data_IF_819161616490
#
_entry.id   IF_819161616490
#
_cell.length_a   1.000
_cell.length_b   1.000
_cell.length_c   1.000
_cell.angle_alpha   90.00
_cell.angle_beta   90.00
_cell.angle_gamma   90.00
#
_symmetry.space_group_name_H-M   'P 1'
#
loop_
_entity.id
_entity.type
_entity.pdbx_description
1 polymer ?
#
# COMPACT_ATOMS: atom_id res chain seq x y z
N UNK A 1 -25.51 35.84 -21.98
CA UNK A 1 -24.31 35.35 -21.02
C UNK A 1 -25.48 34.26 -20.63
N UNK A 2 -25.04 32.67 -20.32
CA UNK A 2 -25.77 31.75 -20.09
C UNK A 2 -25.62 31.98 -18.49
N UNK A 3 -26.35 31.69 -18.00
CA UNK A 3 -26.57 31.44 -16.16
C UNK A 3 -26.37 30.20 -15.79
N UNK A 4 -25.44 30.04 -14.95
CA UNK A 4 -24.63 28.76 -14.64
C UNK A 4 -24.50 28.89 -13.44
N UNK A 5 -24.76 27.10 -12.82
CA UNK A 5 -24.70 26.73 -11.12
C UNK A 5 -23.75 25.51 -11.60
N UNK A 6 -21.85 25.86 -10.41
CA UNK A 6 -21.00 25.09 -10.33
C UNK A 6 -21.06 24.03 -8.86
N UNK A 7 -20.98 23.03 -9.05
CA UNK A 7 -21.19 22.04 -7.86
C UNK A 7 -20.75 20.67 -8.04
N UNK A 8 -19.54 20.79 -6.75
CA UNK A 8 -19.26 19.75 -6.03
C UNK A 8 -19.97 18.40 -5.91
N UNK A 9 -19.86 17.68 -6.57
CA UNK A 9 -20.27 16.09 -5.85
C UNK A 9 -19.21 15.36 -5.50
N UNK A 10 -19.48 14.96 -4.11
CA UNK A 10 -18.47 13.84 -3.24
C UNK A 10 -18.84 11.98 -4.07
N UNK A 11 -18.26 11.28 -4.45
CA UNK A 11 -18.79 10.34 -4.63
C UNK A 11 -17.98 9.39 -3.58
N UNK A 12 -18.59 8.39 -2.94
CA UNK A 12 -18.57 7.13 -2.25
C UNK A 12 -18.59 5.80 -2.51
N UNK A 13 -17.63 5.03 -1.94
CA UNK A 13 -17.51 3.79 -3.14
C UNK A 13 -16.98 2.89 -1.27
N UNK A 14 -17.51 1.81 -0.88
CA UNK A 14 -17.01 0.74 -0.57
C UNK A 14 -17.16 -0.40 -0.66
N UNK A 15 -15.46 -1.12 -0.24
CA UNK A 15 -15.20 -2.92 -0.78
C UNK A 15 -14.81 -3.23 0.21
N UNK A 16 -15.32 -5.04 0.48
CA UNK A 16 -14.70 -5.54 1.18
C UNK A 16 -13.08 -5.64 0.61
N UNK A 17 -12.25 -6.23 1.29
CA UNK A 17 -10.77 -6.80 0.93
C UNK A 17 -10.50 -7.81 0.39
N UNK A 18 -10.32 -8.65 -0.77
CA UNK A 18 -9.82 -9.69 -1.34
C UNK A 18 -8.91 -9.92 -1.83
N UNK A 19 -7.72 -9.13 -1.89
CA UNK A 19 -6.25 -9.37 -1.77
C UNK A 19 -5.02 -8.41 -0.91
N UNK A 20 -4.47 -9.26 -1.13
CA UNK A 20 -2.96 -8.87 0.09
C UNK A 20 -1.75 -8.37 -1.10
N UNK A 21 -1.57 -7.44 -0.07
CA UNK A 21 0.06 -7.21 -0.56
C UNK A 21 0.97 -7.26 0.13
N UNK A 22 1.68 -8.21 0.58
CA UNK A 22 3.10 -7.98 1.39
C UNK A 22 3.72 -7.61 1.07
N UNK A 23 4.66 -6.49 1.18
CA UNK A 23 6.29 -5.78 1.40
C UNK A 23 6.99 -6.44 2.35
N UNK A 24 8.37 -6.75 1.94
CA UNK A 24 9.12 -7.20 2.67
C UNK A 24 10.71 -6.18 2.00
N UNK A 25 11.49 -5.99 2.91
CA UNK A 25 12.92 -5.31 3.05
C UNK A 25 13.76 -6.43 3.92
N UNK A 26 14.76 -7.03 2.68
CA UNK A 26 15.91 -7.43 3.17
C UNK A 26 17.32 -6.43 3.16
N UNK A 27 18.00 -6.48 4.27
CA UNK A 27 19.15 -5.84 4.57
C UNK A 27 20.39 -6.99 4.15
N UNK A 28 21.40 -6.55 4.06
CA UNK A 28 22.45 -7.28 4.36
C UNK A 28 24.03 -6.22 4.67
N UNK A 29 24.70 -6.65 4.79
CA UNK A 29 25.78 -5.77 5.52
C UNK A 29 27.41 -6.42 5.70
N UNK A 30 28.23 -5.81 4.78
CA UNK A 30 29.64 -6.56 4.97
C UNK A 30 30.12 -5.21 5.21
N UNK A 31 31.54 -5.11 5.43
CA UNK A 31 32.18 -4.12 5.17
C UNK A 31 32.97 -3.97 4.04
N UNK A 32 33.25 -5.68 2.94
CA UNK A 32 33.52 -5.52 1.90
C UNK A 32 32.50 -5.68 0.56
N UNK A 33 31.93 -5.04 0.36
CA UNK A 33 30.90 -4.82 -1.25
C UNK A 33 30.54 -6.29 -1.77
N UNK A 34 31.62 -7.20 -2.20
CA UNK A 34 31.80 -8.53 -2.78
C UNK A 34 30.76 -9.46 -1.62
N UNK A 35 31.38 -9.16 -0.95
CA UNK A 35 30.64 -10.55 0.29
C UNK A 35 29.24 -9.69 1.09
N UNK A 36 28.13 -8.02 1.13
CA UNK A 36 27.37 -7.80 0.97
C UNK A 36 26.74 -7.99 0.01
N UNK A 37 27.08 -7.72 -1.06
CA UNK A 37 25.99 -8.92 -2.18
C UNK A 37 25.71 -9.88 -2.22
N UNK A 38 27.05 -10.91 -1.95
CA UNK A 38 26.28 -12.24 -1.74
C UNK A 38 26.15 -12.46 -0.59
N UNK A 39 25.58 -12.09 0.90
CA UNK A 39 24.62 -12.07 1.32
C UNK A 39 23.55 -12.28 1.29
N UNK A 40 23.64 -11.14 0.31
CA UNK A 40 21.69 -10.09 0.06
C UNK A 40 21.53 -11.11 -1.28
N UNK A 41 22.01 -11.64 -1.98
CA UNK A 41 21.54 -12.69 -2.97
C UNK A 41 21.16 -14.47 -1.85
N UNK A 42 22.46 -15.23 -0.81
CA UNK A 42 21.89 -15.75 -0.46
C UNK A 42 20.68 -15.77 0.62
N UNK A 43 20.46 -14.47 1.08
CA UNK A 43 19.22 -13.78 1.69
C UNK A 43 17.77 -13.95 0.87
N UNK A 44 17.68 -13.56 -0.37
CA UNK A 44 16.83 -13.46 -1.10
C UNK A 44 16.78 -14.92 -1.26
N UNK A 45 17.70 -15.70 -2.04
CA UNK A 45 17.02 -16.96 -2.27
C UNK A 45 16.14 -18.08 -0.94
N UNK A 46 16.69 -17.57 0.28
CA UNK A 46 16.18 -18.35 1.51
C UNK A 46 14.93 -17.68 1.43
N UNK A 47 14.66 -16.40 1.55
CA UNK A 47 13.13 -16.23 1.51
C UNK A 47 12.62 -16.83 0.19
N UNK A 48 12.79 -17.00 -0.93
CA UNK A 48 12.33 -17.68 -1.73
C UNK A 48 11.81 -19.10 -1.71
N UNK A 49 12.99 -19.66 -1.10
CA UNK A 49 12.78 -21.18 -0.45
C UNK A 49 12.12 -21.02 0.68
N UNK A 50 11.55 -20.57 1.57
CA UNK A 50 10.61 -20.01 2.51
C UNK A 50 9.12 -19.71 1.90
N UNK A 51 8.91 -19.11 0.96
CA UNK A 51 7.73 -19.16 0.27
C UNK A 51 7.34 -20.03 -0.54
N UNK A 52 8.00 -20.85 -1.33
CA UNK A 52 7.62 -21.52 -1.96
C UNK A 52 7.33 -22.82 -1.10
N UNK A 53 8.01 -22.75 -0.18
CA UNK A 53 6.85 -24.16 0.94
C UNK A 53 6.11 -23.99 1.86
N UNK A 54 5.59 -22.75 0.82
CA UNK A 54 4.15 -21.97 1.30
C UNK A 54 3.26 -22.08 -0.12
N UNK A 55 3.51 -22.25 -0.96
CA UNK A 55 2.94 -22.99 -2.41
C UNK A 55 3.04 -21.63 -3.21
N UNK A 56 3.83 -20.97 -3.03
CA UNK A 56 4.29 -19.93 -4.22
C UNK A 56 5.61 -19.79 -5.14
N UNK A 57 4.82 -20.07 -6.00
CA UNK A 57 6.02 -19.76 -6.92
C UNK A 57 6.85 -18.62 -6.91
N UNK A 58 8.82 -18.85 -6.90
CA UNK A 58 10.17 -18.20 -6.78
C UNK A 58 9.21 -17.20 -7.33
N UNK A 59 8.79 -17.02 -8.95
CA UNK A 59 8.48 -15.72 -9.98
C UNK A 59 7.19 -15.00 -9.01
N UNK A 60 6.12 -15.31 -8.28
CA UNK A 60 5.61 -14.85 -7.98
C UNK A 60 5.74 -13.80 -6.51
N UNK A 61 6.94 -13.39 -6.22
CA UNK A 61 7.85 -12.93 -5.57
C UNK A 61 8.37 -11.81 -6.75
N UNK A 62 8.22 -10.55 -6.46
CA UNK A 62 8.95 -9.28 -7.42
C UNK A 62 9.67 -8.93 -6.52
N UNK A 63 10.71 -7.82 -7.18
CA UNK A 63 11.56 -6.80 -6.37
C UNK A 63 11.00 -5.64 -6.77
N UNK A 64 11.11 -4.73 -5.77
CA UNK A 64 10.35 -3.36 -6.29
C UNK A 64 11.51 -2.71 -6.50
N UNK A 65 12.37 -2.58 -5.39
CA UNK A 65 13.21 -1.73 -5.48
C UNK A 65 14.97 -2.73 -4.84
N UNK A 66 15.80 -2.12 -5.89
CA UNK A 66 17.28 -2.97 -5.09
C UNK A 66 18.10 -1.75 -4.96
N UNK A 67 19.03 -1.46 -3.62
CA UNK A 67 19.28 -0.62 -3.48
C UNK A 67 21.10 -0.88 -3.26
N UNK A 68 22.52 -0.19 -2.89
CA UNK A 68 23.49 -0.44 -2.45
C UNK A 68 23.87 0.77 -2.07
N UNK A 69 24.06 1.09 -0.70
CA UNK A 69 24.66 2.41 0.28
C UNK A 69 25.94 1.92 1.29
N UNK A 70 26.58 2.97 1.13
CA UNK A 70 28.05 3.20 2.36
C UNK A 70 27.09 3.08 3.82
N UNK A 71 27.48 2.09 4.81
CA UNK A 71 26.91 2.80 5.64
C UNK A 71 27.98 3.22 7.09
N UNK A 72 27.69 4.07 7.85
CA UNK A 72 28.25 4.94 8.59
C UNK A 72 28.28 5.29 9.57
N UNK A 73 29.25 5.29 10.79
CA UNK A 73 28.36 5.22 12.43
C UNK A 73 29.28 6.66 12.85
N UNK A 74 28.37 6.68 13.88
CA UNK A 74 28.56 7.85 14.73
C UNK A 74 29.71 7.29 16.08
N UNK A 75 30.62 7.30 16.02
CA UNK A 75 31.60 7.01 17.11
C UNK A 75 31.77 8.33 17.62
N UNK A 76 32.27 8.30 19.21
CA UNK A 76 32.71 9.37 20.05
C UNK A 76 34.01 9.38 20.36
N UNK A 77 34.68 9.75 20.11
CA UNK A 77 36.23 9.59 20.59
C UNK A 77 36.82 9.87 21.96
N UNK A 78 37.79 9.01 22.28
CA UNK A 78 37.75 9.45 23.88
C UNK A 78 38.15 11.49 24.35
N UNK A 79 37.64 12.22 23.56
CA UNK A 79 37.88 13.36 23.94
C UNK A 79 36.55 13.84 23.60
N UNK A 80 35.45 13.03 23.71
CA UNK A 80 34.16 13.70 23.34
C UNK A 80 33.85 14.04 21.52
N UNK A 81 34.62 14.19 21.09
CA UNK A 81 34.28 14.66 19.75
C UNK A 81 33.77 13.36 18.53
N UNK A 82 32.31 13.54 17.96
CA UNK A 82 32.03 12.99 16.81
C UNK A 82 32.92 12.46 16.24
N UNK A 83 32.81 11.23 14.91
CA UNK A 83 33.56 11.18 14.20
C UNK A 83 32.31 10.26 13.81
N UNK A 84 32.17 10.26 12.20
CA UNK A 84 31.80 9.37 10.96
C UNK A 84 32.76 8.28 10.47
N UNK A 85 32.36 7.20 10.98
CA UNK A 85 33.48 6.08 10.84
C UNK A 85 32.69 5.04 9.93
N UNK A 86 33.18 4.65 8.71
CA UNK A 86 32.82 3.86 8.15
C UNK A 86 32.59 2.28 8.18
N UNK A 87 31.19 1.87 8.27
CA UNK A 87 30.66 0.57 8.71
C UNK A 87 30.11 -0.58 7.51
N UNK A 88 30.46 -0.16 6.81
CA UNK A 88 30.24 -1.21 5.62
C UNK A 88 29.29 -0.91 4.50
N UNK A 89 29.13 -1.50 3.73
CA UNK A 89 28.67 -1.73 2.66
C UNK A 89 27.03 -2.50 2.98
N UNK A 90 26.13 -1.88 3.01
CA UNK A 90 24.56 -1.97 2.90
C UNK A 90 23.82 -2.16 1.45
N UNK A 91 23.46 -3.73 1.46
CA UNK A 91 22.74 -4.32 -0.16
C UNK A 91 21.37 -4.06 0.45
N UNK A 92 20.29 -3.25 -0.07
CA UNK A 92 18.78 -3.53 0.28
C UNK A 92 17.94 -3.62 -0.48
N UNK A 93 17.44 -5.13 -0.48
CA UNK A 93 16.27 -5.80 -1.53
C UNK A 93 14.24 -5.18 -0.59
N UNK A 94 13.93 -4.41 -1.66
CA UNK A 94 12.62 -4.48 -1.43
C UNK A 94 11.62 -5.70 -2.15
N UNK A 95 10.81 -6.49 -1.77
CA UNK A 95 10.36 -7.30 -2.29
C UNK A 95 8.56 -7.17 -1.81
N UNK A 96 8.00 -7.68 -2.92
CA UNK A 96 6.64 -7.81 -2.86
C UNK A 96 6.24 -8.81 -3.20
N UNK A 97 5.21 -9.57 -2.67
CA UNK A 97 4.25 -10.19 -2.74
C UNK A 97 2.63 -10.67 -2.83
N UNK A 98 2.07 -10.68 -3.99
CA UNK A 98 0.46 -10.23 -3.82
C UNK A 98 -0.08 -11.25 -4.04
N UNK A 99 -1.47 -11.87 -3.55
CA UNK A 99 -2.22 -13.07 -3.71
C UNK A 99 -3.77 -12.77 -3.20
N UNK A 100 -4.63 -13.67 -3.17
CA UNK A 100 -6.47 -13.58 -2.69
C UNK A 100 -6.43 -13.78 -1.11
N UNK A 101 -7.14 -12.98 -0.28
CA UNK A 101 -7.24 -12.50 0.80
C UNK A 101 -7.96 -14.12 1.24
N UNK A 102 -7.25 -14.73 2.14
CA UNK A 102 -7.52 -16.05 3.05
C UNK A 102 -6.83 -15.67 4.29
N UNK A 103 -7.34 -16.06 5.41
CA UNK A 103 -7.01 -15.88 6.94
C UNK A 103 -5.69 -17.17 7.25
N UNK A 104 -6.36 -18.40 6.30
CA UNK A 104 -5.21 -19.46 6.46
C UNK A 104 -3.93 -19.29 5.65
N UNK A 105 -3.85 -19.24 4.59
CA UNK A 105 -3.03 -18.69 3.52
C UNK A 105 -1.93 -17.90 4.31
N UNK A 106 -2.89 -16.29 4.55
CA UNK A 106 -1.90 -15.11 5.30
C UNK A 106 -0.99 -16.08 6.66
N UNK A 107 -2.17 -16.54 7.33
CA UNK A 107 -1.18 -16.99 8.45
C UNK A 107 0.28 -18.01 8.32
N UNK A 108 -0.11 -18.90 7.26
CA UNK A 108 0.69 -19.73 6.80
C UNK A 108 1.88 -18.82 5.99
N UNK A 109 1.80 -18.23 5.22
CA UNK A 109 2.84 -16.98 4.55
C UNK A 109 3.37 -16.80 5.73
N UNK A 110 2.66 -15.69 6.43
CA UNK A 110 3.23 -14.79 7.73
C UNK A 110 4.28 -16.11 8.65
N UNK A 111 3.95 -17.09 9.21
CA UNK A 111 4.76 -18.32 9.64
C UNK A 111 5.99 -18.18 8.97
N UNK A 112 6.07 -19.06 7.76
CA UNK A 112 7.35 -19.07 6.64
C UNK A 112 8.14 -17.86 6.85
N UNK A 113 7.67 -16.99 6.47
CA UNK A 113 8.35 -15.44 6.65
C UNK A 113 9.13 -15.40 8.21
N UNK A 114 8.18 -15.50 8.83
CA UNK A 114 8.91 -15.46 10.11
C UNK A 114 10.13 -16.43 10.84
N UNK A 115 10.17 -17.80 10.09
CA UNK A 115 11.19 -18.40 10.64
C UNK A 115 12.40 -18.81 9.31
N UNK A 116 11.98 -17.41 8.58
CA UNK A 116 13.12 -17.41 7.56
C UNK A 116 14.45 -16.56 8.04
N UNK A 117 15.59 -17.55 8.28
CA UNK A 117 17.02 -17.15 8.70
C UNK A 117 17.31 -15.84 8.46
N UNK A 118 16.97 -15.26 7.03
CA UNK A 118 17.26 -13.94 6.70
C UNK A 118 16.43 -12.43 7.41
N UNK A 119 15.11 -13.07 7.69
CA UNK A 119 14.57 -12.25 9.30
C UNK A 119 13.80 -10.75 8.44
N UNK A 120 13.07 -10.90 7.16
CA UNK A 120 13.12 -9.37 6.32
C UNK A 120 11.97 -8.87 7.60
N UNK A 121 12.03 -7.49 7.13
CA UNK A 121 11.60 -6.37 7.56
C UNK A 121 10.12 -6.58 7.11
N UNK A 122 8.87 -6.86 7.08
CA UNK A 122 7.66 -6.69 6.80
C UNK A 122 6.20 -5.85 6.89
N UNK A 123 5.98 -5.23 6.25
CA UNK A 123 4.37 -4.69 6.25
C UNK A 123 3.23 -5.53 5.05
N UNK A 124 1.95 -5.49 5.55
CA UNK A 124 0.81 -5.61 5.09
C UNK A 124 0.20 -5.04 4.61
N UNK A 125 -0.71 -4.97 3.42
CA UNK A 125 -1.98 -4.09 3.46
C UNK A 125 -2.62 -4.81 2.82
N UNK A 126 -4.11 -4.50 2.80
CA UNK A 126 -5.13 -5.16 2.04
C UNK A 126 -6.18 -4.47 1.25
N UNK A 127 -6.32 -4.84 -0.09
CA UNK A 127 -6.80 -4.11 -1.24
C UNK A 127 -7.68 -4.44 -2.00
N UNK A 128 -8.68 -4.55 -2.41
CA UNK A 128 -8.62 -5.18 -3.68
C UNK A 128 -8.57 -5.30 -5.16
N UNK A 129 -8.46 -7.04 -5.87
CA UNK A 129 -7.83 -7.36 -6.86
C UNK A 129 -8.15 -6.40 -7.73
N UNK A 130 -9.00 -6.24 -8.56
CA UNK A 130 -9.78 -5.59 -9.10
C UNK A 130 -10.35 -3.38 -8.68
N UNK A 131 -10.14 -2.82 -8.57
CA UNK A 131 -10.08 -1.65 -8.43
C UNK A 131 -11.65 -1.23 -8.94
N UNK A 132 -11.37 -1.44 -10.54
CA UNK A 132 -12.24 -0.91 -11.78
C UNK A 132 -13.64 -0.79 -11.02
N UNK A 133 -14.68 -1.84 -10.52
CA UNK A 133 -15.82 -1.90 -10.15
C UNK A 133 -16.14 -0.72 -9.02
N UNK A 134 -15.29 -0.55 -8.11
CA UNK A 134 -15.40 0.23 -6.86
C UNK A 134 -15.10 1.77 -7.83
N UNK A 135 -13.79 1.79 -8.89
CA UNK A 135 -13.77 3.12 -9.94
C UNK A 135 -15.03 4.17 -10.35
N UNK A 136 -15.83 2.84 -10.77
CA UNK A 136 -17.02 2.98 -11.81
C UNK A 136 -18.71 3.50 -10.53
N UNK A 137 -18.46 2.80 -9.32
CA UNK A 137 -19.77 2.75 -8.65
C UNK A 137 -19.22 4.61 -7.71
N UNK A 138 -18.36 4.74 -7.59
CA UNK A 138 -17.53 6.23 -7.18
C UNK A 138 -17.77 7.29 -8.24
N UNK A 139 -17.78 7.19 -8.94
CA UNK A 139 -18.43 7.94 -10.70
C UNK A 139 -20.07 8.56 -10.27
N UNK A 140 -20.11 7.34 -10.69
CA UNK A 140 -21.62 7.14 -10.38
C UNK A 140 -22.23 7.89 -9.68
N UNK A 141 -21.63 7.51 -8.11
CA UNK A 141 -22.24 8.03 -6.47
C UNK A 141 -21.88 10.08 -6.95
N UNK A 142 -20.44 10.26 -7.55
CA UNK A 142 -20.19 11.38 -7.40
C UNK A 142 -21.35 12.25 -8.34
N UNK A 143 -21.98 11.39 -9.26
CA UNK A 143 -22.69 12.69 -10.38
C UNK A 143 -24.04 12.54 -9.82
N UNK A 144 -24.98 11.32 -9.25
CA UNK A 144 -25.85 11.86 -8.43
C UNK A 144 -26.08 12.40 -7.52
N UNK A 145 -24.61 12.63 -6.51
CA UNK A 145 -24.66 13.53 -5.68
C UNK A 145 -24.84 14.79 -6.08
N UNK A 146 -24.09 15.43 -7.02
CA UNK A 146 -23.36 16.44 -7.34
C UNK A 146 -24.87 17.10 -8.22
N UNK A 147 -25.87 16.11 -8.73
CA UNK A 147 -26.96 16.36 -9.61
C UNK A 147 -28.16 17.12 -8.04
N UNK A 148 -27.82 15.95 -7.21
CA UNK A 148 -29.46 16.51 -6.23
C UNK A 148 -28.98 17.53 -5.38
N UNK A 149 -27.60 18.19 -5.39
CA UNK A 149 -27.25 18.96 -4.77
C UNK A 149 -27.45 20.53 -5.54
N UNK A 150 -27.34 20.40 -6.74
CA UNK A 150 -27.65 21.81 -7.69
C UNK A 150 -29.33 21.67 -7.93
N UNK A 151 -29.92 20.48 -7.74
CA UNK A 151 -31.78 20.28 -7.85
C UNK A 151 -32.21 21.36 -6.36
N UNK A 152 -31.64 20.90 -5.18
CA UNK A 152 -31.82 22.05 -4.37
C UNK A 152 -31.36 22.94 -4.03
N UNK A 153 -30.25 23.53 -4.55
CA UNK A 153 -29.77 24.65 -4.68
C UNK A 153 -30.61 25.90 -5.68
N UNK A 154 -31.40 25.04 -6.92
CA UNK A 154 -31.91 25.46 -7.92
C UNK A 154 -33.28 25.40 -7.12
N UNK A 155 -34.15 25.01 -6.67
CA UNK A 155 -34.88 24.95 -5.62
C UNK A 155 -35.24 26.02 -4.71
N UNK A 156 -34.04 26.25 -4.11
CA UNK A 156 -33.72 27.39 -3.04
C UNK A 156 -34.13 28.51 -3.44
N UNK A 157 -33.30 28.53 -4.53
CA UNK A 157 -33.24 30.13 -5.56
C UNK A 157 -34.49 30.28 -6.40
N UNK A 158 -35.55 29.63 -6.68
CA UNK A 158 -36.60 29.69 -7.84
C UNK A 158 -35.89 30.17 -9.09
N UNK A 159 -34.76 29.28 -9.05
CA UNK A 159 -34.71 28.62 -10.68
C UNK A 159 -34.90 27.03 -11.06
N UNK A 160 -34.38 27.20 -12.24
CA UNK A 160 -34.77 25.73 -12.90
C UNK A 160 -33.25 24.98 -12.97
N UNK A 161 -33.15 23.47 -12.69
CA UNK A 161 -32.05 23.24 -13.60
C UNK A 161 -31.46 22.59 -14.85
N UNK A 162 -30.62 23.86 -15.37
CA UNK A 162 -30.71 23.34 -17.00
C UNK A 162 -29.85 22.10 -17.57
N UNK A 163 -29.46 22.09 -18.37
CA UNK A 163 -28.15 21.03 -19.59
C UNK A 163 -27.10 21.08 -18.29
N UNK A 164 -27.05 19.93 -18.49
CA UNK A 164 -24.80 19.66 -18.23
C UNK A 164 -24.30 20.79 -18.98
N UNK A 165 -23.24 21.19 -18.82
CA UNK A 165 -22.50 22.03 -19.40
C UNK A 165 -20.77 21.50 -19.50
N UNK A 166 -20.64 21.07 -18.37
CA UNK A 166 -19.38 20.62 -18.17
C UNK A 166 -18.90 19.97 -17.22
N UNK A 167 -18.24 18.88 -17.32
CA UNK A 167 -17.84 17.74 -15.80
C UNK A 167 -15.87 18.23 -16.18
N UNK A 168 -15.57 18.96 -15.36
CA UNK A 168 -14.38 18.97 -14.62
C UNK A 168 -13.89 17.54 -13.97
N UNK A 169 -13.38 16.87 -14.23
CA UNK A 169 -12.80 15.62 -13.32
C UNK A 169 -11.30 15.77 -13.47
N UNK A 170 -10.49 15.95 -12.30
CA UNK A 170 -8.71 15.78 -12.85
C UNK A 170 -8.59 14.65 -11.76
N UNK A 171 -7.99 13.15 -12.18
CA UNK A 171 -7.67 12.28 -11.31
C UNK A 171 -6.62 12.09 -11.12
N UNK A 172 -5.72 12.03 -9.74
CA UNK A 172 -5.11 11.12 -9.78
C UNK A 172 -4.94 9.70 -8.81
N UNK A 173 -4.14 9.41 -9.05
CA UNK A 173 -4.27 7.18 -9.23
C UNK A 173 -4.64 7.06 -7.89
N UNK A 174 -6.15 6.59 -8.14
CA UNK A 174 -7.23 6.10 -6.96
C UNK A 174 -6.23 4.98 -6.33
N UNK A 175 -5.77 5.14 -4.27
CA UNK A 175 -4.82 4.31 -3.85
C UNK A 175 -5.91 3.37 -3.11
N UNK A 176 -6.58 2.38 -3.83
CA UNK A 176 -7.50 1.68 -3.08
C UNK A 176 -7.05 0.70 -1.85
N UNK A 177 -6.91 1.01 -0.69
CA UNK A 177 -6.34 0.03 0.30
C UNK A 177 -6.68 0.22 1.37
N UNK A 178 -7.13 -0.64 2.49
CA UNK A 178 -7.78 -0.50 3.46
C UNK A 178 -6.79 0.10 4.41
N UNK A 179 -7.23 0.93 5.94
CA UNK A 179 -6.53 1.25 6.64
C UNK A 179 -5.85 0.67 7.76
N UNK A 180 -6.41 -0.67 7.52
CA UNK A 180 -6.02 -1.70 8.40
C UNK A 180 -4.25 -2.23 7.76
N UNK A 181 -3.47 -1.59 8.37
CA UNK A 181 -1.84 -1.50 8.26
C UNK A 181 -1.50 -2.76 9.75
N UNK A 182 -0.39 -3.42 8.96
CA UNK A 182 -0.20 -4.86 9.51
C UNK A 182 1.42 -4.43 9.67
N UNK A 183 1.92 -4.50 11.07
CA UNK A 183 3.72 -4.04 10.63
C UNK A 183 4.26 -4.66 11.60
N UNK A 184 5.53 -5.57 11.70
CA UNK A 184 5.74 -6.20 12.54
C UNK A 184 7.09 -4.92 12.90
N UNK A 185 7.65 -4.93 14.06
CA UNK A 185 8.35 -4.15 14.97
C UNK A 185 9.48 -5.33 14.62
N UNK A 186 11.14 -4.73 14.15
CA UNK A 186 12.31 -5.45 14.18
C UNK A 186 12.44 -6.45 15.30
N UNK A 187 12.19 -6.00 16.47
CA UNK A 187 12.49 -7.19 17.71
C UNK A 187 11.43 -8.36 18.24
N UNK A 188 9.94 -8.16 17.23
CA UNK A 188 9.47 -9.18 17.53
C UNK A 188 9.48 -10.58 16.59
N UNK A 189 10.40 -10.49 15.92
CA UNK A 189 10.80 -11.65 15.00
C UNK A 189 11.87 -12.38 15.60
N UNK A 190 11.81 -12.14 16.83
CA UNK A 190 13.13 -13.24 18.01
C UNK A 190 12.53 -13.89 19.08
N UNK A 191 11.49 -14.10 18.88
CA UNK A 191 10.58 -14.59 19.95
C UNK A 191 10.37 -15.71 18.47
N UNK A 192 9.75 -17.18 19.28
CA UNK A 192 9.45 -18.42 18.90
C UNK A 192 7.65 -18.01 18.02
N UNK A 193 7.14 -17.74 17.24
CA UNK A 193 6.27 -17.19 16.78
C UNK A 193 5.44 -18.33 16.44
N UNK A 194 5.73 -19.30 17.49
CA UNK A 194 4.23 -20.18 17.56
C UNK A 194 2.59 -20.13 17.71
N UNK A 195 2.78 -18.53 17.01
CA UNK A 195 1.41 -18.13 17.03
C UNK A 195 0.81 -18.72 16.24
N UNK A 196 -0.55 -19.04 17.15
CA UNK A 196 -2.10 -20.00 17.14
C UNK A 196 -2.46 -18.77 16.19
N UNK A 197 -2.69 -19.18 15.23
CA UNK A 197 -3.27 -18.61 13.80
C UNK A 197 -4.17 -17.26 13.65
N UNK A 198 -3.15 -16.42 13.68
CA UNK A 198 -3.67 -15.04 13.77
C UNK A 198 -5.18 -14.80 12.45
N UNK A 199 -6.03 -14.50 13.73
CA UNK A 199 -7.25 -14.21 12.44
C UNK A 199 -7.31 -12.69 12.77
N UNK A 200 -7.20 -12.31 11.45
CA UNK A 200 -7.02 -11.19 10.99
C UNK A 200 -8.58 -11.01 10.18
N UNK A 201 -9.15 -9.70 10.65
CA UNK A 201 -10.52 -9.31 9.59
C UNK A 201 -10.28 -8.03 8.82
N UNK A 202 -9.43 -7.89 7.88
CA UNK A 202 -9.01 -6.46 7.47
C UNK A 202 -10.74 -5.36 7.44
N UNK A 203 -10.10 -4.12 7.72
CA UNK A 203 -11.49 -3.37 7.61
C UNK A 203 -12.05 -3.09 5.85
N UNK A 204 -13.33 -2.91 6.12
CA UNK A 204 -13.92 -2.33 4.64
C UNK A 204 -13.31 -0.89 4.24
N UNK A 205 -12.70 -1.26 2.83
CA UNK A 205 -12.07 0.24 2.08
C UNK A 205 -13.04 1.17 1.75
N UNK A 206 -12.83 2.50 2.54
CA UNK A 206 -13.91 3.36 2.40
C UNK A 206 -12.83 4.60 1.27
N UNK A 207 -13.54 4.43 -0.19
CA UNK A 207 -12.84 5.77 -1.24
C UNK A 207 -14.15 6.69 -1.09
N UNK A 208 -13.40 7.85 -0.89
CA UNK A 208 -14.03 9.10 -1.55
C UNK A 208 -13.25 9.60 -2.93
N UNK A 209 -14.19 10.71 -3.69
CA UNK A 209 -13.61 11.46 -4.96
C UNK A 209 -14.67 12.42 -5.12
N UNK A 210 -13.92 13.49 -5.71
CA UNK A 210 -14.42 14.37 -5.56
C UNK A 210 -15.02 15.19 -7.21
N UNK A 211 -16.14 15.10 -7.98
CA UNK A 211 -15.87 15.67 -9.37
C UNK A 211 -16.59 17.20 -9.20
N UNK A 212 -16.38 17.96 -10.10
CA UNK A 212 -17.38 19.32 -10.38
C UNK A 212 -17.97 18.97 -11.64
N UNK A 213 -19.24 19.73 -11.17
CA UNK A 213 -19.90 20.03 -12.49
C UNK A 213 -20.51 21.41 -12.80
N UNK A 214 -20.66 21.53 -14.06
CA UNK A 214 -21.30 22.43 -14.40
C UNK A 214 -22.79 22.55 -15.05
N UNK A 215 -23.88 23.04 -14.72
CA UNK A 215 -25.18 23.14 -14.95
C UNK A 215 -25.75 24.83 -15.63
N UNK A 216 -26.34 24.65 -16.73
CA UNK A 216 -27.12 25.80 -16.99
C UNK A 216 -28.16 25.63 -16.10
N UNK A 217 -28.94 27.13 -15.92
CA UNK A 217 -29.70 27.38 -15.13
C UNK A 217 -30.70 28.01 -15.87
N UNK A 218 -32.38 27.31 -15.93
CA UNK A 218 -33.63 27.28 -16.49
C UNK A 218 -34.92 28.35 -15.89
#
# INVERSE_FOLDING_TARGET
MTRTITVKGVGSATARPDYVIISMTLDAQDMKYEKAMELAAVHLEQLKASLAGTGFDKEAIKTTNFNVRTDYQNEQDGNGKWKNVFNGYIVSHSLKITFDFDAKRLSQTLGAIADCVAKPVLSIAFTVKDPTGIKEELLKSAAENARRKAEILCEASNEKLGRLVAIDYNWAELNVCSETRYSMADNCLAAPMRAKSIEIEPDEIDTRDTVTFVWELA
#
